data_IF_974063055250
#
_entry.id   IF_974063055250
#
_cell.length_a   1.000
_cell.length_b   1.000
_cell.length_c   1.000
_cell.angle_alpha   90.00
_cell.angle_beta   90.00
_cell.angle_gamma   90.00
#
_symmetry.space_group_name_H-M   'P 1'
#
loop_
_entity.id
_entity.type
_entity.pdbx_description
1 polymer ?
#
# COMPACT_ATOMS: atom_id res chain seq x y z
N UNK A 1 20.23 1.94 13.99
CA UNK A 1 19.65 1.67 12.48
C UNK A 1 18.00 2.18 13.35
N UNK A 2 17.34 2.55 12.20
CA UNK A 2 16.17 3.47 12.81
C UNK A 2 15.57 2.90 11.62
N UNK A 3 13.72 2.92 11.79
CA UNK A 3 13.24 2.64 10.46
C UNK A 3 11.85 3.15 10.97
N UNK A 4 11.35 4.24 10.19
CA UNK A 4 9.82 4.83 10.43
C UNK A 4 9.39 4.35 9.14
N UNK A 5 8.00 3.47 9.45
CA UNK A 5 7.19 3.17 8.24
C UNK A 5 6.21 4.30 8.01
N UNK A 6 5.80 5.15 6.42
CA UNK A 6 4.97 5.89 6.65
C UNK A 6 3.53 5.30 6.13
N UNK A 7 3.84 4.49 4.92
CA UNK A 7 2.26 3.57 4.46
C UNK A 7 3.07 2.85 3.49
N UNK A 8 2.11 1.72 3.40
CA UNK A 8 2.55 0.53 1.92
C UNK A 8 3.43 0.04 2.28
N UNK A 9 4.26 0.78 1.12
CA UNK A 9 5.94 0.28 1.03
C UNK A 9 6.58 1.13 1.35
N UNK A 10 6.44 2.63 1.59
CA UNK A 10 6.73 3.97 1.72
C UNK A 10 7.79 3.70 3.08
N UNK A 11 9.09 3.96 2.88
CA UNK A 11 9.84 3.42 4.76
C UNK A 11 11.12 4.87 4.25
N UNK A 12 11.22 5.81 5.43
CA UNK A 12 12.73 5.82 5.64
C UNK A 12 13.38 5.12 6.91
N UNK A 13 14.15 5.07 6.30
CA UNK A 13 15.65 4.50 7.08
C UNK A 13 16.61 5.03 7.43
N UNK A 14 17.38 5.29 8.48
CA UNK A 14 18.39 6.08 8.98
C UNK A 14 19.24 4.59 9.42
N UNK A 15 20.28 4.44 8.52
CA UNK A 15 21.46 3.58 9.06
C UNK A 15 22.95 3.98 7.89
N UNK A 16 23.88 3.91 9.10
CA UNK A 16 24.87 4.14 8.75
C UNK A 16 25.47 5.49 8.90
N UNK A 17 24.80 6.70 9.58
CA UNK A 17 24.39 7.91 9.81
C UNK A 17 23.90 8.94 8.35
N UNK A 18 23.21 7.65 7.34
CA UNK A 18 22.67 8.33 6.14
C UNK A 18 21.20 8.29 6.34
N UNK A 19 20.25 9.09 5.35
CA UNK A 19 18.95 8.82 5.65
C UNK A 19 18.46 8.16 4.35
N UNK A 20 17.65 7.07 3.97
CA UNK A 20 17.11 7.00 2.89
C UNK A 20 15.53 7.03 2.64
N UNK A 21 15.09 7.21 1.60
CA UNK A 21 13.98 6.84 1.55
C UNK A 21 13.24 6.09 0.54
N UNK A 22 12.68 4.80 1.04
CA UNK A 22 12.84 3.75 -0.34
C UNK A 22 11.02 3.54 -0.28
N UNK A 23 10.63 3.41 -1.44
CA UNK A 23 9.47 3.48 -2.08
C UNK A 23 8.52 4.41 -2.03
N UNK A 24 9.34 5.67 -2.48
CA UNK A 24 8.24 7.04 -2.51
C UNK A 24 6.81 7.15 -3.40
N UNK A 25 5.84 6.28 -2.67
CA UNK A 25 4.50 6.71 -3.28
C UNK A 25 3.54 7.54 -2.25
N UNK A 26 3.53 8.91 -2.32
CA UNK A 26 3.74 10.48 -2.29
C UNK A 26 2.12 10.68 -2.86
N UNK A 27 1.84 10.50 -3.95
CA UNK A 27 0.07 10.89 -4.12
C UNK A 27 -0.78 11.42 -3.52
N UNK A 28 -1.72 12.41 -3.59
CA UNK A 28 -3.04 12.16 -2.78
C UNK A 28 -3.56 10.71 -2.54
N UNK A 29 -4.51 11.02 -1.58
CA UNK A 29 -5.95 9.50 -1.86
C UNK A 29 -6.68 9.58 -3.09
N UNK A 30 -6.82 8.56 -3.17
CA UNK A 30 -7.78 8.42 -4.73
C UNK A 30 -7.11 9.10 -5.95
N UNK A 31 -5.62 9.42 -6.03
CA UNK A 31 -4.95 9.73 -6.88
C UNK A 31 -5.00 8.69 -8.19
N UNK A 32 -5.04 7.93 -8.14
CA UNK A 32 -4.72 6.15 -8.81
C UNK A 32 -5.95 5.04 -9.10
N UNK A 33 -6.47 4.92 -9.99
CA UNK A 33 -7.80 3.95 -10.18
C UNK A 33 -6.84 2.81 -9.53
N UNK A 34 -7.79 1.48 -9.03
CA UNK A 34 -7.68 0.55 -8.54
C UNK A 34 -6.56 -0.26 -9.71
N UNK A 35 -5.91 -1.30 -9.21
CA UNK A 35 -5.25 -2.23 -10.65
C UNK A 35 -6.34 -3.11 -10.73
N UNK A 36 -6.70 -3.29 -12.51
CA UNK A 36 -7.17 -4.18 -13.27
C UNK A 36 -6.72 -5.83 -13.08
N UNK A 37 -8.29 -6.29 -12.52
CA UNK A 37 -8.03 -7.83 -12.38
C UNK A 37 -7.49 -8.21 -11.25
N UNK A 38 -7.13 -7.60 -10.11
CA UNK A 38 -6.84 -7.79 -8.72
C UNK A 38 -8.00 -8.08 -7.87
N UNK A 39 -7.88 -8.78 -6.77
CA UNK A 39 -8.84 -7.97 -6.13
C UNK A 39 -9.36 -6.50 -5.13
N UNK A 40 -10.53 -6.64 -5.33
CA UNK A 40 -10.94 -5.10 -5.29
C UNK A 40 -10.21 -4.00 -6.40
N UNK A 41 -9.99 -4.45 -7.77
CA UNK A 41 -9.99 -3.49 -8.47
C UNK A 41 -11.35 -2.40 -8.63
N UNK A 42 -12.26 -2.46 -7.90
CA UNK A 42 -12.71 -0.90 -7.50
C UNK A 42 -12.08 -0.40 -6.90
N UNK A 43 -11.14 -0.54 -6.22
CA UNK A 43 -10.49 0.40 -4.85
C UNK A 43 -9.16 1.21 -5.43
N UNK A 44 -9.04 2.25 -5.58
CA UNK A 44 -7.90 2.97 -6.02
C UNK A 44 -6.93 2.94 -5.03
N UNK A 45 -5.78 2.93 -5.21
CA UNK A 45 -4.01 1.84 -5.12
C UNK A 45 -3.97 2.84 -3.31
N UNK A 46 -4.18 4.28 -3.22
CA UNK A 46 -4.05 4.28 -2.31
C UNK A 46 -5.22 4.73 -1.01
N UNK A 47 -6.43 3.37 -1.07
CA UNK A 47 -7.67 3.54 -0.56
C UNK A 47 -7.00 2.85 0.92
N UNK A 48 -7.02 3.37 2.40
CA UNK A 48 -6.90 2.29 3.27
C UNK A 48 -8.07 1.87 3.38
N UNK A 49 -9.32 2.03 3.71
CA UNK A 49 -10.71 1.82 3.40
C UNK A 49 -11.06 0.50 3.12
N UNK A 50 -10.38 0.17 1.69
CA UNK A 50 -10.78 -1.34 1.56
C UNK A 50 -10.67 -1.90 2.03
N UNK A 51 -11.11 -2.41 3.58
CA UNK A 51 -10.79 -3.53 3.74
C UNK A 51 -10.77 -4.71 3.01
N UNK A 52 -10.76 -5.94 3.20
CA UNK A 52 -11.19 -7.37 1.89
C UNK A 52 -12.73 -7.50 2.98
N UNK A 53 -14.12 -7.93 2.04
CA UNK A 53 -15.31 -8.31 2.90
C UNK A 53 -14.91 -10.22 3.28
N UNK A 54 -15.21 -10.83 4.06
CA UNK A 54 -14.52 -11.87 4.68
C UNK A 54 -15.02 -13.09 3.55
N UNK A 55 -16.21 -12.48 3.00
CA UNK A 55 -17.09 -13.49 1.96
C UNK A 55 -16.13 -13.45 0.50
N UNK A 56 -15.49 -12.69 0.46
CA UNK A 56 -14.79 -12.37 -1.21
C UNK A 56 -13.60 -13.41 -1.21
N UNK A 57 -12.91 -13.79 -0.31
CA UNK A 57 -11.17 -14.26 0.23
C UNK A 57 -11.59 -16.07 -0.09
N UNK A 58 -12.70 -16.35 0.58
CA UNK A 58 -13.18 -17.84 0.28
C UNK A 58 -13.38 -18.20 -0.85
N UNK A 59 -13.73 -17.35 -2.38
CA UNK A 59 -14.03 -17.67 -3.27
C UNK A 59 -12.67 -17.41 -4.50
N UNK A 60 -11.60 -16.62 -3.88
CA UNK A 60 -10.18 -16.74 -4.66
C UNK A 60 -8.97 -18.10 -3.88
N UNK A 61 -9.69 -18.75 -3.04
CA UNK A 61 -8.86 -19.39 -2.43
C UNK A 61 -9.30 -21.34 -3.03
N UNK A 62 -9.60 -21.24 -3.99
CA UNK A 62 -10.38 -22.30 -4.66
C UNK A 62 -10.14 -22.44 -6.01
#
# INVERSE_FOLDING_TARGET
>A
MNITHIRNATQIIHYAGKRFLIDPMLADKGAWPGFPGTARSDCAIRWLSCRFPAIKLSMLMR
#
